data_IF_569127712448
#
_entry.id   IF_569127712448
#
_cell.length_a   1.000
_cell.length_b   1.000
_cell.length_c   1.000
_cell.angle_alpha   90.00
_cell.angle_beta   90.00
_cell.angle_gamma   90.00
#
_symmetry.space_group_name_H-M   'P 1'
#
loop_
_entity.id
_entity.type
_entity.pdbx_description
1 polymer ?
#
# COMPACT_ATOMS: atom_id res chain seq x y z
N UNK A 1 4.97 7.57 -50.90
CA UNK A 1 4.29 6.61 -52.61
C UNK A 1 2.85 6.62 -52.16
N UNK A 2 1.99 6.90 -52.93
CA UNK A 2 0.86 6.55 -53.18
C UNK A 2 0.51 5.23 -52.80
N UNK A 3 -0.62 4.34 -52.30
CA UNK A 3 -1.08 2.98 -51.95
C UNK A 3 -1.18 2.78 -53.30
N UNK A 4 -0.75 1.16 -53.63
CA UNK A 4 -1.60 0.88 -55.15
C UNK A 4 -2.52 0.43 -54.50
N UNK A 5 -3.96 1.09 -55.67
CA UNK A 5 -4.92 0.16 -55.31
C UNK A 5 -5.18 -0.82 -56.06
N UNK A 6 -5.48 -1.94 -55.41
CA UNK A 6 -6.17 -3.61 -55.18
C UNK A 6 -6.37 -4.01 -53.86
N UNK A 7 -7.78 -4.31 -53.91
CA UNK A 7 -8.18 -5.91 -53.28
C UNK A 7 -7.19 -6.73 -52.09
N UNK A 8 -7.79 -6.69 -51.39
CA UNK A 8 -7.61 -7.91 -50.20
C UNK A 8 -6.32 -8.06 -49.86
N UNK A 9 -5.17 -7.72 -49.80
CA UNK A 9 -3.94 -7.89 -49.13
C UNK A 9 -3.85 -9.41 -48.81
N UNK A 10 -3.34 -10.59 -49.68
CA UNK A 10 -3.08 -11.59 -49.08
C UNK A 10 -1.24 -11.70 -48.66
N UNK A 11 -0.99 -11.72 -47.98
CA UNK A 11 0.38 -12.33 -47.48
C UNK A 11 1.42 -13.04 -48.82
N UNK A 12 0.43 -13.70 -49.63
CA UNK A 12 1.09 -14.48 -50.34
C UNK A 12 1.49 -13.48 -51.93
N UNK A 13 0.80 -12.06 -52.36
CA UNK A 13 1.39 -11.87 -53.41
C UNK A 13 2.50 -10.92 -53.81
N UNK A 14 3.22 -10.43 -52.61
CA UNK A 14 4.87 -10.07 -53.20
C UNK A 14 5.43 -12.00 -53.63
N UNK A 15 5.49 -13.11 -53.16
CA UNK A 15 5.82 -14.50 -53.11
C UNK A 15 5.56 -14.76 -54.29
N UNK A 16 4.31 -14.54 -55.27
CA UNK A 16 3.73 -14.43 -56.65
C UNK A 16 4.24 -13.71 -57.36
N UNK A 17 4.02 -12.91 -57.40
CA UNK A 17 5.23 -11.81 -58.28
C UNK A 17 6.82 -11.97 -58.47
N UNK A 18 7.28 -12.66 -57.36
CA UNK A 18 9.27 -13.06 -57.33
C UNK A 18 8.76 -14.58 -58.44
N UNK A 19 7.95 -15.33 -57.88
CA UNK A 19 7.66 -16.16 -58.99
C UNK A 19 7.56 -16.28 -60.40
N UNK A 20 6.93 -14.88 -60.63
CA UNK A 20 6.39 -14.52 -61.87
C UNK A 20 7.57 -13.98 -62.43
N UNK A 21 8.59 -13.20 -61.84
CA UNK A 21 9.95 -12.74 -62.51
C UNK A 21 10.70 -13.78 -62.53
N UNK A 22 10.75 -14.61 -61.80
CA UNK A 22 11.83 -15.59 -62.25
C UNK A 22 11.70 -16.61 -63.07
N UNK A 23 10.12 -16.80 -63.53
CA UNK A 23 9.80 -17.27 -64.65
C UNK A 23 10.44 -16.38 -65.82
N UNK A 24 10.00 -15.41 -65.67
CA UNK A 24 10.01 -14.03 -67.17
C UNK A 24 11.81 -14.20 -67.36
N UNK A 25 12.44 -14.16 -65.96
CA UNK A 25 13.92 -14.67 -66.54
C UNK A 25 14.74 -15.81 -66.78
N UNK A 26 14.22 -16.67 -66.63
CA UNK A 26 14.32 -18.01 -67.22
C UNK A 26 14.34 -18.03 -68.43
N UNK A 27 13.09 -17.51 -68.74
CA UNK A 27 12.53 -17.56 -70.74
C UNK A 27 13.25 -15.90 -71.22
N UNK A 28 14.43 -15.65 -70.81
CA UNK A 28 14.91 -14.34 -71.25
C UNK A 28 14.33 -13.13 -71.46
N UNK A 29 13.27 -12.94 -70.89
CA UNK A 29 12.08 -11.84 -70.98
C UNK A 29 12.64 -10.65 -70.07
N UNK A 30 14.03 -10.01 -70.28
CA UNK A 30 14.50 -8.94 -69.02
C UNK A 30 13.77 -7.83 -68.59
N UNK A 31 13.09 -7.59 -69.83
CA UNK A 31 12.22 -6.02 -70.19
C UNK A 31 11.03 -6.35 -69.10
N UNK A 32 10.32 -7.28 -69.35
CA UNK A 32 9.00 -7.63 -68.63
C UNK A 32 9.72 -8.52 -66.93
N UNK A 33 10.23 -8.93 -66.67
CA UNK A 33 10.90 -9.43 -65.25
C UNK A 33 11.39 -8.14 -64.54
N UNK A 34 12.13 -7.16 -65.19
CA UNK A 34 12.33 -5.92 -64.51
C UNK A 34 10.99 -5.34 -64.11
N UNK A 35 10.34 -4.89 -64.68
CA UNK A 35 9.00 -4.27 -64.58
C UNK A 35 8.14 -5.27 -63.29
N UNK A 36 7.57 -6.10 -63.40
CA UNK A 36 7.26 -7.21 -62.00
C UNK A 36 8.39 -7.23 -61.05
N UNK A 37 9.91 -7.04 -61.44
CA UNK A 37 10.64 -7.01 -60.09
C UNK A 37 10.30 -5.34 -59.00
N UNK A 38 10.17 -4.23 -59.76
CA UNK A 38 10.15 -3.15 -59.58
C UNK A 38 8.75 -2.86 -58.91
N UNK A 39 7.57 -3.74 -59.44
CA UNK A 39 6.23 -3.84 -58.71
C UNK A 39 6.50 -4.70 -57.34
N UNK A 40 7.49 -5.93 -57.12
CA UNK A 40 7.30 -6.48 -55.97
C UNK A 40 8.37 -5.77 -55.06
N UNK A 41 8.92 -5.18 -55.33
CA UNK A 41 9.87 -4.78 -54.32
C UNK A 41 9.21 -3.21 -54.03
N UNK A 42 8.36 -2.36 -54.52
CA UNK A 42 6.96 -1.45 -54.12
C UNK A 42 6.35 -2.22 -53.34
N UNK A 43 5.49 -3.51 -53.40
CA UNK A 43 5.05 -3.98 -52.75
C UNK A 43 5.94 -4.26 -51.33
N UNK A 44 6.77 -5.25 -51.26
CA UNK A 44 7.38 -5.23 -50.13
C UNK A 44 7.93 -4.27 -48.81
N UNK A 45 8.06 -3.16 -49.92
CA UNK A 45 8.62 -2.34 -48.67
C UNK A 45 7.46 -1.90 -48.25
N UNK A 46 5.62 -1.63 -48.82
CA UNK A 46 4.73 -0.69 -48.30
C UNK A 46 4.49 -1.88 -47.22
N UNK A 47 4.22 -2.96 -47.59
CA UNK A 47 3.55 -4.18 -46.25
C UNK A 47 4.84 -4.22 -45.26
N UNK A 48 6.13 -4.05 -45.53
CA UNK A 48 7.10 -3.88 -44.34
C UNK A 48 6.89 -2.66 -43.67
N UNK A 49 6.62 -1.26 -44.44
CA UNK A 49 6.50 -0.75 -43.76
C UNK A 49 5.12 -0.65 -42.81
N UNK A 50 4.08 -0.90 -43.44
CA UNK A 50 2.78 -1.12 -42.28
C UNK A 50 2.89 -1.95 -41.41
N UNK A 51 3.41 -3.38 -41.77
CA UNK A 51 3.87 -4.42 -40.48
C UNK A 51 4.67 -3.54 -39.27
N UNK A 52 5.95 -3.18 -39.64
CA UNK A 52 6.77 -1.72 -38.97
C UNK A 52 5.54 -0.99 -38.08
N UNK A 53 5.02 -0.27 -38.55
CA UNK A 53 4.30 0.70 -38.04
C UNK A 53 2.88 0.07 -37.25
N UNK A 54 2.41 -0.73 -37.51
CA UNK A 54 1.64 -2.24 -36.62
C UNK A 54 2.20 -2.09 -35.57
N UNK A 55 3.39 -3.22 -35.50
CA UNK A 55 4.03 -3.48 -34.53
C UNK A 55 4.75 -2.76 -33.61
N UNK A 56 4.67 -1.30 -34.10
CA UNK A 56 5.52 -0.53 -33.39
C UNK A 56 4.41 0.53 -32.56
N UNK A 57 2.87 0.50 -32.96
CA UNK A 57 1.68 0.50 -32.54
C UNK A 57 2.09 0.03 -31.13
N UNK A 58 1.48 -1.73 -31.39
CA UNK A 58 1.39 -2.93 -30.09
C UNK A 58 2.33 -2.40 -29.29
N UNK A 59 3.37 -2.29 -29.53
CA UNK A 59 4.34 -1.92 -28.48
C UNK A 59 4.33 -1.23 -27.83
N UNK A 60 4.06 0.30 -28.25
CA UNK A 60 3.49 1.90 -27.40
C UNK A 60 2.55 1.42 -26.65
N UNK A 61 1.38 0.98 -27.08
CA UNK A 61 0.33 0.96 -26.55
C UNK A 61 0.76 -0.48 -24.99
N UNK A 62 1.51 -1.57 -25.47
CA UNK A 62 2.15 -2.25 -24.19
C UNK A 62 2.81 -1.30 -23.29
N UNK A 63 4.07 -0.86 -23.58
CA UNK A 63 4.62 -0.08 -22.99
C UNK A 63 3.97 0.89 -21.50
N UNK A 64 2.89 1.57 -22.39
CA UNK A 64 1.84 2.58 -22.20
C UNK A 64 1.35 1.72 -20.88
N UNK A 65 0.50 0.48 -21.00
CA UNK A 65 -0.42 0.32 -20.15
C UNK A 65 0.84 -0.56 -19.22
N UNK A 66 2.17 -0.96 -19.55
CA UNK A 66 2.72 -1.12 -18.04
C UNK A 66 3.43 -0.22 -17.01
N UNK A 67 3.79 1.31 -17.76
CA UNK A 67 4.09 2.27 -17.12
C UNK A 67 2.77 2.93 -16.52
N UNK A 68 1.80 2.49 -17.08
CA UNK A 68 0.51 3.02 -16.16
C UNK A 68 0.26 1.79 -14.97
N UNK A 69 0.37 0.69 -15.42
CA UNK A 69 0.36 -0.42 -14.26
C UNK A 69 1.64 0.66 -12.86
N UNK A 70 2.90 0.17 -13.37
CA UNK A 70 4.02 0.16 -12.30
C UNK A 70 3.36 1.47 -11.61
N UNK A 71 2.86 2.68 -12.25
CA UNK A 71 2.81 3.99 -11.93
C UNK A 71 1.78 3.98 -10.73
N UNK A 72 0.45 2.89 -10.84
CA UNK A 72 -0.36 2.82 -9.76
C UNK A 72 -0.41 1.75 -8.60
N UNK A 73 0.79 1.07 -8.72
CA UNK A 73 1.29 0.03 -7.75
C UNK A 73 2.46 0.90 -7.25
N UNK A 74 3.25 2.10 -7.59
CA UNK A 74 3.76 2.97 -6.92
C UNK A 74 3.06 3.77 -5.95
N UNK A 75 1.99 4.32 -6.52
CA UNK A 75 0.96 5.03 -5.89
C UNK A 75 0.25 4.49 -4.62
N UNK A 76 -0.38 3.28 -5.03
CA UNK A 76 -0.77 2.48 -3.91
C UNK A 76 -0.06 1.98 -2.93
N UNK A 77 1.49 1.70 -3.15
CA UNK A 77 2.63 1.63 -1.95
C UNK A 77 2.64 2.82 -1.16
N UNK A 78 3.10 4.18 -1.49
CA UNK A 78 2.73 5.37 -1.00
C UNK A 78 1.61 5.67 -0.05
N UNK A 79 0.80 5.33 -0.71
CA UNK A 79 -0.51 5.66 -0.12
C UNK A 79 -0.55 4.72 1.43
N UNK A 80 -0.33 3.09 1.16
CA UNK A 80 -0.35 2.42 2.30
C UNK A 80 0.80 3.19 3.12
N UNK A 81 2.10 3.28 2.96
CA UNK A 81 3.26 3.81 3.73
C UNK A 81 2.67 4.77 4.75
N UNK A 82 1.75 5.87 3.53
CA UNK A 82 1.00 7.07 4.71
C UNK A 82 0.48 6.98 5.36
N UNK A 83 -0.75 5.64 5.33
CA UNK A 83 -1.89 5.72 5.91
C UNK A 83 -0.90 4.92 7.21
N UNK A 84 0.27 3.66 7.20
CA UNK A 84 0.45 3.19 7.83
C UNK A 84 1.13 4.30 8.78
N UNK A 85 1.92 5.51 8.35
CA UNK A 85 2.51 6.14 9.40
C UNK A 85 1.78 6.92 10.31
N UNK A 86 0.70 7.13 9.46
CA UNK A 86 -0.09 8.18 10.08
C UNK A 86 -1.12 7.15 11.45
N UNK A 87 -1.37 6.13 10.97
CA UNK A 87 -2.27 5.39 12.17
C UNK A 87 -1.56 4.92 13.12
N UNK A 88 0.30 4.75 12.85
CA UNK A 88 1.37 4.38 14.06
C UNK A 88 1.89 5.75 14.75
N UNK A 89 1.42 6.40 14.22
CA UNK A 89 1.29 8.28 14.90
C UNK A 89 0.17 8.10 15.79
N UNK A 90 -1.30 8.05 15.59
CA UNK A 90 -2.74 7.92 16.38
C UNK A 90 -2.55 7.31 17.24
N UNK A 91 -2.24 5.63 17.04
CA UNK A 91 -1.95 4.61 18.05
C UNK A 91 -0.91 5.57 19.26
N UNK A 92 0.17 6.23 19.10
CA UNK A 92 0.83 6.48 20.22
C UNK A 92 0.35 7.52 20.84
N UNK A 93 -0.12 8.13 19.82
CA UNK A 93 -0.99 10.07 20.78
C UNK A 93 -1.91 9.09 21.88
N UNK A 94 -3.02 8.48 21.11
CA UNK A 94 -4.05 7.34 21.92
C UNK A 94 -3.35 6.62 22.75
N UNK A 95 -1.81 5.96 22.95
CA UNK A 95 -1.63 5.40 23.91
C UNK A 95 -0.74 6.15 25.20
N UNK A 96 -0.60 7.58 24.66
CA UNK A 96 0.08 8.22 25.96
C UNK A 96 -0.40 9.26 26.76
N UNK A 97 -2.31 9.35 26.21
CA UNK A 97 -3.09 10.01 26.78
C UNK A 97 -4.03 9.05 27.89
N UNK A 98 -3.79 7.93 27.26
CA UNK A 98 -4.13 6.52 28.48
C UNK A 98 -3.04 6.82 29.28
N UNK A 99 -2.02 6.78 28.92
CA UNK A 99 -1.07 6.64 30.08
C UNK A 99 -0.85 8.03 30.83
N UNK A 100 -1.27 9.28 30.24
CA UNK A 100 -1.30 10.38 31.37
C UNK A 100 -2.53 10.33 31.81
N UNK A 101 -3.74 9.54 31.00
CA UNK A 101 -5.24 9.84 32.55
C UNK A 101 -4.69 8.82 33.38
N UNK A 102 -4.18 7.44 33.31
CA UNK A 102 -3.93 6.86 34.29
C UNK A 102 -2.92 7.21 35.58
N UNK A 103 -2.12 7.98 35.13
CA UNK A 103 -1.07 9.00 35.35
C UNK A 103 -1.95 10.11 36.71
N UNK A 104 -2.73 11.07 36.16
CA UNK A 104 -3.48 11.99 36.95
C UNK A 104 -4.94 11.00 38.06
N UNK A 105 -5.13 9.52 37.57
CA UNK A 105 -6.01 9.07 38.34
C UNK A 105 -5.14 8.78 39.41
N UNK A 106 -4.01 8.24 39.35
CA UNK A 106 -3.20 7.38 40.51
C UNK A 106 -2.98 9.00 41.48
N UNK A 107 -2.85 9.86 40.87
CA UNK A 107 -1.88 11.24 41.45
C UNK A 107 -3.15 11.72 42.30
N UNK A 108 -4.71 11.55 41.95
CA UNK A 108 -5.87 12.46 42.36
C UNK A 108 -6.09 11.17 43.76
N UNK A 109 -5.59 10.10 43.35
CA UNK A 109 -6.45 9.00 44.30
C UNK A 109 -4.75 9.37 45.68
N UNK A 110 -3.66 9.59 45.43
CA UNK A 110 -2.77 9.82 46.77
C UNK A 110 -3.33 11.27 47.18
N UNK A 111 -3.58 12.25 46.84
CA UNK A 111 -3.52 13.71 47.15
C UNK A 111 -4.61 13.55 48.05
N UNK A 112 -5.91 12.23 47.17
CA UNK A 112 -7.50 12.68 48.23
C UNK A 112 -7.16 11.49 49.68
N UNK A 113 -6.03 9.94 49.60
CA UNK A 113 -5.66 9.93 50.34
C UNK A 113 -5.01 10.42 51.35
N UNK A 114 -4.01 11.21 51.06
CA UNK A 114 -3.65 12.64 52.42
C UNK A 114 -4.30 13.72 52.31
N UNK A 115 -4.84 14.33 52.11
CA UNK A 115 -5.95 14.44 52.54
C UNK A 115 -7.18 14.13 53.32
N UNK A 116 -7.34 12.93 53.43
CA UNK A 116 -8.29 12.31 54.48
C UNK A 116 -7.21 11.62 55.57
N UNK A 117 -5.86 11.79 55.68
CA UNK A 117 -4.70 11.39 56.59
C UNK A 117 -4.70 12.67 56.95
N UNK A 118 -4.43 13.97 56.47
CA UNK A 118 -4.48 15.44 57.08
C UNK A 118 -5.63 15.52 57.74
N UNK A 119 -6.71 15.21 57.65
CA UNK A 119 -8.29 15.28 58.50
C UNK A 119 -8.21 14.84 59.29
N UNK A 120 -7.47 13.34 59.35
CA UNK A 120 -7.64 12.51 60.44
C UNK A 120 -6.66 12.36 61.70
N UNK A 121 -5.24 13.32 61.04
CA UNK A 121 -4.36 13.65 62.05
C UNK A 121 -5.15 15.03 62.66
N UNK A 122 -5.56 15.82 61.89
CA UNK A 122 -5.92 17.28 62.99
C UNK A 122 -7.08 16.95 63.87
N UNK A 123 -8.39 15.69 63.54
CA UNK A 123 -8.89 15.34 64.16
C UNK A 123 -8.65 14.88 65.75
N UNK A 124 -7.83 14.09 65.31
CA UNK A 124 -6.66 13.08 66.39
C UNK A 124 -6.02 14.28 67.80
N UNK A 125 -5.60 15.82 66.84
CA UNK A 125 -4.90 16.67 67.51
C UNK A 125 -6.34 17.19 68.32
N UNK A 126 -7.36 17.73 67.55
CA UNK A 126 -8.08 18.40 68.35
C UNK A 126 -8.77 17.96 69.59
N UNK A 127 -9.32 16.56 68.96
CA UNK A 127 -9.33 15.47 70.79
C UNK A 127 -8.63 15.08 71.59
N UNK A 128 -7.43 15.56 71.56
CA UNK A 128 -6.35 15.45 72.35
C UNK A 128 -5.82 14.16 72.61
N UNK A 129 -6.28 13.22 71.60
CA UNK A 129 -6.08 11.93 71.35
C UNK A 129 -4.39 11.69 70.97
N UNK A 130 -3.82 12.27 70.36
CA UNK A 130 -2.75 12.24 70.30
C UNK A 130 -1.73 12.34 71.88
N UNK A 131 -1.92 12.79 73.04
CA UNK A 131 -1.54 12.69 74.36
C UNK A 131 -1.41 11.06 74.63
N UNK A 132 -2.18 10.20 74.17
CA UNK A 132 -2.24 9.10 74.85
C UNK A 132 -1.65 8.24 74.00
N UNK A 133 -1.13 8.14 72.55
CA UNK A 133 -0.60 7.07 71.86
C UNK A 133 1.20 7.02 72.39
N UNK A 134 1.56 8.51 72.60
CA UNK A 134 2.96 8.18 73.08
C UNK A 134 2.91 6.85 74.72
N UNK A 135 1.94 7.15 75.23
CA UNK A 135 2.16 6.08 76.26
C UNK A 135 1.35 4.68 76.30
N UNK A 136 1.44 4.25 75.21
CA UNK A 136 0.98 2.84 74.80
C UNK A 136 1.50 2.33 73.88
N UNK A 137 3.14 2.46 73.81
CA UNK A 137 3.91 1.09 73.00
C UNK A 137 4.06 0.08 73.70
N UNK A 138 2.75 -0.70 73.55
CA UNK A 138 2.83 -2.47 74.14
C UNK A 138 2.04 -3.09 73.47
N UNK A 139 2.02 -3.89 72.69
CA UNK A 139 1.60 -4.99 72.18
C UNK A 139 -0.03 -5.47 71.65
N UNK A 140 0.11 -5.62 70.13
CA UNK A 140 -0.68 -6.92 69.63
C UNK A 140 -0.98 -6.32 68.35
N UNK A 141 -0.08 -7.12 66.83
CA UNK A 141 -0.35 -8.21 66.70
C UNK A 141 -1.83 -8.97 66.24
N UNK A 142 -1.29 -9.46 64.60
CA UNK A 142 -2.62 -10.30 63.76
C UNK A 142 -3.21 -9.47 62.90
N UNK A 143 -3.35 -9.74 61.43
CA UNK A 143 -4.66 -9.47 61.00
C UNK A 143 -4.63 -9.31 59.65
N UNK A 144 -3.95 -10.04 58.79
CA UNK A 144 -3.85 -10.16 57.53
C UNK A 144 -4.97 -10.65 56.59
N UNK A 145 -5.68 -9.80 56.32
CA UNK A 145 -7.04 -9.91 55.81
C UNK A 145 -6.82 -9.47 54.14
N UNK A 146 -6.82 -10.90 53.21
CA UNK A 146 -6.93 -11.35 52.09
C UNK A 146 -8.23 -10.90 51.39
N UNK A 147 -8.67 -10.13 50.69
CA UNK A 147 -9.83 -9.65 50.49
C UNK A 147 -9.56 -9.80 48.45
N UNK A 148 -10.18 -11.00 47.89
CA UNK A 148 -9.93 -11.74 47.25
C UNK A 148 -11.24 -10.67 45.94
N UNK A 149 -10.89 -9.50 45.05
CA UNK A 149 -11.66 -9.57 44.14
C UNK A 149 -11.89 -10.24 43.07
N UNK A 150 -13.14 -10.39 42.71
CA UNK A 150 -13.49 -11.42 41.16
C UNK A 150 -12.77 -10.98 40.48
N UNK A 151 -12.19 -11.37 38.99
CA UNK A 151 -12.32 -11.08 37.60
C UNK A 151 -13.37 -11.35 36.94
N UNK A 152 -14.31 -10.28 36.01
CA UNK A 152 -15.15 -10.68 35.73
C UNK A 152 -14.78 -9.99 33.87
N UNK A 153 -14.55 -10.97 32.87
CA UNK A 153 -14.41 -10.79 31.63
C UNK A 153 -15.74 -10.63 31.11
N UNK A 154 -15.93 -9.98 30.34
CA UNK A 154 -17.12 -9.63 29.47
C UNK A 154 -16.38 -9.72 28.26
N UNK A 155 -16.46 -10.52 27.76
CA UNK A 155 -16.25 -10.37 26.31
C UNK A 155 -17.44 -9.94 25.31
N UNK A 156 -17.45 -9.04 24.14
CA UNK A 156 -18.54 -9.12 23.82
C UNK A 156 -17.76 -8.64 22.48
N UNK A 157 -18.42 -10.44 21.73
CA UNK A 157 -18.50 -10.43 20.06
C UNK A 157 -19.57 -9.28 19.52
N UNK A 158 -19.40 -8.82 18.27
CA UNK A 158 -20.28 -8.47 17.57
C UNK A 158 -19.87 -7.28 16.75
#
# INVERSE_FOLDING_TARGET
PPPPLTLSHSPFLPLDLRRIQEHLAKARDYTEAHKIKLKADALEAWETERWRNGKQQEMFQKEAKFKHQKQQELLALQKRIQTGREEQKKQRQMDLERLLQRYQNVKSELEAQQNLERIRMERMCQSGSLSSMVNSGRVRGTGRKKTRRRKTTQTVDG
#
